data_IF_860229605966
#
_entry.id   IF_860229605966
#
_cell.length_a   1.000
_cell.length_b   1.000
_cell.length_c   1.000
_cell.angle_alpha   90.00
_cell.angle_beta   90.00
_cell.angle_gamma   90.00
#
_symmetry.space_group_name_H-M   'P 1'
#
loop_
_entity.id
_entity.type
_entity.pdbx_description
1 polymer ?
#
# COMPACT_ATOMS: atom_id res chain seq x y z
N UNK A 1 12.87 69.54 35.60
CA UNK A 1 12.47 68.86 34.15
C UNK A 1 13.16 67.62 33.92
N UNK A 2 13.79 66.60 34.61
CA UNK A 2 14.52 65.75 34.70
C UNK A 2 13.25 64.42 35.09
N UNK A 3 12.29 64.35 35.79
CA UNK A 3 11.29 63.29 35.67
C UNK A 3 10.76 63.49 34.31
N UNK A 4 10.45 63.87 33.04
CA UNK A 4 9.40 63.90 32.30
C UNK A 4 10.50 63.36 31.29
N UNK A 5 12.00 63.19 31.17
CA UNK A 5 12.27 62.94 30.38
C UNK A 5 13.02 60.93 30.87
N UNK A 6 13.01 60.81 31.86
CA UNK A 6 12.99 59.43 32.36
C UNK A 6 11.91 58.15 31.87
N UNK A 7 10.69 59.34 32.16
CA UNK A 7 9.60 58.30 32.01
C UNK A 7 9.27 58.22 30.52
N UNK A 8 9.64 58.81 29.49
CA UNK A 8 9.61 58.75 28.16
C UNK A 8 10.65 57.95 27.69
N UNK A 9 11.99 57.71 27.98
CA UNK A 9 13.29 56.81 27.86
C UNK A 9 12.45 55.17 28.09
N UNK A 10 11.82 55.16 29.33
CA UNK A 10 10.76 53.84 30.22
C UNK A 10 9.79 53.74 28.82
N UNK A 11 9.20 54.10 28.50
CA UNK A 11 8.10 53.80 27.76
C UNK A 11 8.13 53.36 26.13
N UNK A 12 9.62 53.74 25.31
CA UNK A 12 10.12 53.43 24.39
C UNK A 12 10.63 52.39 24.26
N UNK A 13 11.20 52.04 25.70
CA UNK A 13 12.28 50.49 25.64
C UNK A 13 10.99 49.75 25.93
N UNK A 14 9.74 49.62 26.83
CA UNK A 14 8.87 48.80 26.88
C UNK A 14 7.94 48.71 25.41
N UNK A 15 8.03 49.64 24.67
CA UNK A 15 7.12 49.62 23.33
C UNK A 15 8.61 48.89 22.69
N UNK A 16 9.23 49.03 22.46
CA UNK A 16 10.00 47.84 21.65
C UNK A 16 10.18 46.77 21.93
N UNK A 17 10.53 46.60 23.43
CA UNK A 17 10.12 44.90 24.37
C UNK A 17 8.52 43.86 23.73
N UNK A 18 8.02 45.02 23.51
CA UNK A 18 6.39 44.57 23.23
C UNK A 18 6.54 44.06 21.67
N UNK A 19 7.41 45.18 21.00
CA UNK A 19 6.94 44.57 19.37
C UNK A 19 8.11 43.45 19.02
N UNK A 20 8.68 42.88 19.72
CA UNK A 20 10.18 41.95 19.90
C UNK A 20 9.09 40.86 20.22
N UNK A 21 8.28 40.88 21.26
CA UNK A 21 7.77 40.02 22.16
C UNK A 21 6.67 39.19 20.79
N UNK A 22 5.64 40.64 20.29
CA UNK A 22 4.69 40.32 19.51
C UNK A 22 5.12 39.68 18.19
N UNK A 23 6.27 39.89 17.61
CA UNK A 23 6.74 39.42 16.08
C UNK A 23 7.29 37.86 16.74
N UNK A 24 8.00 37.37 18.25
CA UNK A 24 8.62 36.10 18.43
C UNK A 24 7.18 35.11 18.43
N UNK A 25 6.13 35.86 18.85
CA UNK A 25 5.18 34.95 18.68
C UNK A 25 4.34 34.98 17.62
N UNK A 26 4.00 35.94 16.62
CA UNK A 26 3.76 35.23 15.36
C UNK A 26 4.70 34.01 14.96
N UNK A 27 5.99 33.95 14.94
CA UNK A 27 7.02 33.08 14.30
C UNK A 27 6.72 32.05 15.09
N UNK A 28 7.03 31.86 16.33
CA UNK A 28 6.34 30.58 16.81
C UNK A 28 4.58 30.30 16.51
N UNK A 29 4.03 30.88 16.46
CA UNK A 29 2.38 30.32 15.72
C UNK A 29 3.13 29.80 14.23
N UNK A 30 3.66 30.71 13.61
CA UNK A 30 3.56 30.02 12.21
C UNK A 30 4.56 28.78 12.42
N UNK A 31 5.60 28.62 12.75
CA UNK A 31 6.60 27.36 12.95
C UNK A 31 5.11 25.97 13.57
N UNK A 32 4.51 26.22 14.70
CA UNK A 32 3.56 25.65 15.13
C UNK A 32 2.74 25.27 14.35
N UNK A 33 2.13 26.05 13.39
CA UNK A 33 1.39 25.46 12.32
C UNK A 33 1.94 24.70 10.88
N UNK A 34 3.10 25.17 10.87
CA UNK A 34 3.58 24.32 9.85
C UNK A 34 4.25 22.92 10.44
N UNK A 35 4.51 22.87 11.60
CA UNK A 35 4.96 21.29 12.31
C UNK A 35 3.73 20.45 12.48
N UNK A 36 2.88 21.19 12.97
CA UNK A 36 1.45 20.53 12.92
C UNK A 36 0.83 19.79 11.88
N UNK A 37 0.57 20.67 10.97
CA UNK A 37 0.29 20.45 9.34
C UNK A 37 1.00 18.91 8.91
N UNK A 38 2.34 19.59 8.96
CA UNK A 38 3.34 17.83 8.87
C UNK A 38 3.00 16.97 9.31
N UNK A 39 3.26 17.11 10.47
CA UNK A 39 2.93 15.96 11.88
C UNK A 39 0.96 15.25 10.93
N UNK A 40 0.27 16.26 11.53
CA UNK A 40 -1.29 15.61 10.66
C UNK A 40 -1.00 14.41 9.27
N UNK A 41 -0.51 15.35 8.00
CA UNK A 41 0.18 14.84 7.03
C UNK A 41 0.64 13.40 6.55
N UNK A 42 1.60 13.36 7.74
CA UNK A 42 2.24 12.19 7.84
C UNK A 42 2.00 11.07 9.09
N UNK A 43 0.68 11.23 9.97
CA UNK A 43 0.17 10.53 10.43
C UNK A 43 -0.80 9.68 9.66
N UNK A 44 -1.97 10.73 8.51
CA UNK A 44 -3.08 10.44 7.88
C UNK A 44 -2.51 9.40 6.73
N UNK A 45 -1.25 9.56 6.07
CA UNK A 45 -0.03 8.70 5.36
C UNK A 45 -0.10 7.27 5.42
N UNK A 46 0.51 7.01 7.40
CA UNK A 46 0.73 5.96 7.67
C UNK A 46 -0.57 4.89 8.12
N UNK A 47 -1.54 5.92 8.18
CA UNK A 47 -2.74 5.00 8.76
C UNK A 47 -3.80 4.61 7.69
N UNK A 48 -3.21 5.30 6.07
CA UNK A 48 -4.02 4.78 5.17
C UNK A 48 -3.01 3.76 4.77
N UNK A 49 -1.72 3.84 4.82
CA UNK A 49 -0.68 2.65 4.09
C UNK A 49 -1.16 1.99 5.40
N UNK A 50 -0.87 1.57 6.86
CA UNK A 50 -1.53 0.33 7.44
C UNK A 50 -2.39 -0.30 7.04
N UNK A 51 -3.81 -0.15 6.80
CA UNK A 51 -5.18 0.09 5.80
C UNK A 51 -4.65 -0.61 5.11
N UNK A 52 -4.33 -0.30 4.21
CA UNK A 52 -3.95 -1.07 2.56
C UNK A 52 -3.37 -2.11 2.70
N UNK A 53 -2.18 -2.39 3.56
CA UNK A 53 -1.36 -3.42 3.80
C UNK A 53 -2.09 -4.63 4.64
N UNK A 54 -3.26 -4.14 5.81
CA UNK A 54 -4.27 -5.05 6.43
C UNK A 54 -4.78 -5.80 5.15
N UNK A 55 -5.57 -4.84 3.82
CA UNK A 55 -6.60 -5.26 3.44
C UNK A 55 -5.73 -6.36 2.28
N UNK A 56 -4.38 -5.98 2.03
CA UNK A 56 -3.74 -6.93 0.94
C UNK A 56 -3.62 -8.26 1.65
N UNK A 57 -3.27 -8.19 3.13
CA UNK A 57 -2.68 -9.48 4.27
C UNK A 57 -3.61 -10.44 3.61
N UNK A 58 -3.94 -11.55 3.67
CA UNK A 58 -4.93 -13.02 3.49
C UNK A 58 -4.75 -13.67 2.57
N UNK A 59 -5.96 -14.65 3.02
CA UNK A 59 -5.99 -15.55 1.38
C UNK A 59 -6.81 -15.44 0.38
N UNK A 60 -6.68 -15.40 -1.23
CA UNK A 60 -7.52 -15.17 -1.73
C UNK A 60 -7.32 -16.01 -3.02
N UNK A 61 -8.80 -16.48 -3.39
CA UNK A 61 -8.76 -17.21 -4.55
C UNK A 61 -9.92 -16.59 -5.46
N UNK A 62 -9.74 -17.61 -6.89
CA UNK A 62 -11.34 -17.04 -7.37
C UNK A 62 -11.59 -18.90 -7.35
N UNK A 63 -13.12 -19.36 -7.67
CA UNK A 63 -13.28 -20.55 -7.61
C UNK A 63 -13.30 -21.07 -9.07
N UNK A 64 -12.40 -20.50 -9.75
CA UNK A 64 -12.40 -20.75 -11.30
C UNK A 64 -13.73 -19.83 -11.80
N UNK A 65 -13.67 -19.42 -13.28
CA UNK A 65 -14.48 -18.84 -13.86
C UNK A 65 -15.00 -20.31 -14.56
N UNK A 66 -15.71 -21.09 -14.26
CA UNK A 66 -16.07 -22.39 -14.58
C UNK A 66 -17.17 -22.50 -16.20
N UNK A 67 -17.64 -21.58 -16.07
CA UNK A 67 -18.97 -20.94 -17.15
C UNK A 67 -18.88 -19.92 -18.32
N UNK A 68 -17.39 -19.42 -18.18
CA UNK A 68 -17.55 -17.79 -19.66
C UNK A 68 -16.99 -19.27 -20.21
N UNK A 69 -17.51 -19.67 -21.48
CA UNK A 69 -16.93 -20.10 -22.58
C UNK A 69 -16.22 -19.18 -23.52
N UNK A 70 -15.83 -17.78 -23.25
CA UNK A 70 -15.23 -17.18 -23.94
C UNK A 70 -14.03 -16.94 -23.18
N UNK A 71 -13.22 -16.77 -21.93
CA UNK A 71 -12.59 -16.38 -21.13
C UNK A 71 -12.04 -17.41 -20.07
N UNK A 72 -11.92 -19.39 -20.29
CA UNK A 72 -11.55 -20.14 -19.44
C UNK A 72 -10.54 -19.84 -18.32
N UNK A 73 -11.20 -19.69 -17.00
CA UNK A 73 -10.40 -19.05 -15.91
C UNK A 73 -9.32 -20.01 -15.41
N UNK A 74 -8.14 -20.43 -14.94
CA UNK A 74 -7.42 -21.28 -14.39
C UNK A 74 -7.51 -20.70 -13.14
N UNK A 75 -7.95 -21.72 -12.05
CA UNK A 75 -8.13 -21.84 -10.48
C UNK A 75 -6.57 -21.37 -10.00
N UNK A 76 -6.83 -20.05 -9.30
CA UNK A 76 -5.53 -19.28 -8.13
C UNK A 76 -6.14 -18.93 -6.97
N UNK A 77 -4.80 -19.79 -6.25
CA UNK A 77 -5.19 -19.69 -5.20
C UNK A 77 -3.63 -18.58 -4.53
N UNK A 78 -3.63 -17.55 -3.93
CA UNK A 78 -3.46 -16.48 -3.47
C UNK A 78 -2.87 -16.29 -1.93
N UNK A 79 -1.44 -16.37 -0.70
CA UNK A 79 -1.86 -16.08 0.12
C UNK A 79 -0.57 -14.91 -0.14
N UNK A 80 -1.15 -14.07 0.72
CA UNK A 80 -0.42 -12.48 0.52
C UNK A 80 0.09 -12.51 2.20
N UNK A 81 0.96 -11.70 2.25
CA UNK A 81 1.40 -10.63 3.56
C UNK A 81 1.68 -9.19 2.87
N UNK A 82 1.37 -8.35 3.26
CA UNK A 82 1.74 -7.04 3.11
C UNK A 82 2.31 -5.58 3.94
N UNK A 83 3.07 -5.36 3.67
CA UNK A 83 3.80 -4.34 5.59
C UNK A 83 4.80 -3.53 4.59
N UNK A 84 4.04 -2.42 5.24
CA UNK A 84 5.09 -0.62 5.16
C UNK A 84 5.46 -1.19 3.25
N UNK A 85 4.31 -1.56 2.17
CA UNK A 85 3.77 -1.54 0.88
C UNK A 85 4.76 -2.28 -0.12
N UNK A 86 5.93 -2.98 0.84
CA UNK A 86 5.73 -4.80 0.34
C UNK A 86 5.24 -5.23 0.39
N UNK A 87 5.14 -6.73 -0.57
CA UNK A 87 4.14 -7.77 -0.41
C UNK A 87 4.83 -9.17 -0.89
N UNK A 88 4.65 -9.71 -0.57
CA UNK A 88 5.36 -11.53 -0.05
C UNK A 88 4.39 -12.49 -0.07
N UNK A 89 4.63 -13.56 -0.44
CA UNK A 89 3.33 -14.96 -0.51
C UNK A 89 3.72 -15.83 -1.28
N UNK A 90 2.75 -16.42 -1.43
CA UNK A 90 2.25 -17.67 -1.96
C UNK A 90 1.18 -18.10 -3.09
N UNK A 91 1.72 -18.66 -4.62
CA UNK A 91 0.65 -18.86 -5.37
C UNK A 91 0.65 -20.41 -5.55
N UNK A 92 -0.82 -21.09 -5.66
CA UNK A 92 -0.99 -21.79 -6.56
C UNK A 92 -1.91 -22.06 -7.18
N UNK A 93 -1.54 -22.80 -8.74
CA UNK A 93 -2.62 -22.27 -9.81
C UNK A 93 -2.48 -23.86 -10.33
N UNK A 94 -3.84 -23.96 -10.34
CA UNK A 94 -4.47 -25.50 -11.28
C UNK A 94 -4.96 -25.15 -12.80
N UNK A 95 -4.62 -25.74 -13.77
CA UNK A 95 -5.15 -25.52 -15.17
C UNK A 95 -6.82 -26.32 -15.13
N UNK A 96 -7.27 -25.07 -16.31
CA UNK A 96 -8.57 -25.71 -16.17
C UNK A 96 -9.02 -27.06 -17.07
N UNK A 97 -8.56 -27.38 -17.36
CA UNK A 97 -8.42 -28.66 -18.96
C UNK A 97 -7.56 -29.90 -18.32
N UNK A 98 -6.87 -29.95 -16.97
CA UNK A 98 -6.22 -30.89 -16.92
C UNK A 98 -6.22 -30.67 -15.25
N UNK A 99 -5.64 -31.77 -14.36
CA UNK A 99 -5.76 -31.96 -13.54
C UNK A 99 -3.84 -31.53 -13.01
N UNK A 100 -3.37 -30.91 -13.63
CA UNK A 100 -2.17 -30.70 -13.81
C UNK A 100 -2.09 -28.70 -13.21
N UNK A 101 -0.77 -29.03 -12.00
CA UNK A 101 -0.86 -27.87 -10.97
C UNK A 101 0.48 -27.22 -10.90
N UNK A 102 1.04 -26.06 -10.59
CA UNK A 102 1.77 -25.62 -9.80
C UNK A 102 1.86 -24.84 -8.68
N UNK A 103 2.30 -25.18 -7.58
CA UNK A 103 2.24 -25.18 -5.93
C UNK A 103 3.64 -24.46 -5.86
N UNK A 104 3.13 -23.75 -4.51
CA UNK A 104 4.21 -23.19 -4.04
C UNK A 104 4.96 -22.26 -4.71
N UNK A 105 4.45 -21.43 -5.63
CA UNK A 105 4.89 -20.74 -6.21
C UNK A 105 5.59 -19.38 -5.59
N UNK A 106 6.51 -18.81 -5.02
CA UNK A 106 7.06 -17.57 -4.37
C UNK A 106 6.62 -16.49 -5.32
N UNK A 107 5.77 -15.18 -4.31
CA UNK A 107 5.39 -14.14 -4.77
C UNK A 107 6.34 -13.23 -3.83
N UNK A 108 6.79 -12.09 -4.57
CA UNK A 108 7.34 -10.91 -4.00
C UNK A 108 6.46 -9.56 -5.16
N UNK A 109 6.94 -8.43 -4.31
CA UNK A 109 6.25 -7.47 -4.97
C UNK A 109 6.12 -6.30 -4.32
N UNK A 110 5.60 -5.34 -4.61
CA UNK A 110 5.43 -3.63 -4.09
C UNK A 110 4.16 -3.23 -4.38
N UNK A 111 3.30 -2.76 -3.32
CA UNK A 111 2.05 -2.23 -3.44
C UNK A 111 2.36 -0.88 -3.69
N UNK A 112 1.43 0.21 -3.97
CA UNK A 112 1.45 1.53 -4.18
C UNK A 112 -0.57 1.66 -3.81
N UNK A 113 -0.61 2.21 -2.79
CA UNK A 113 -2.52 2.71 -2.45
C UNK A 113 -2.69 1.36 -2.45
N UNK A 114 -4.02 1.61 -3.36
CA UNK A 114 -4.88 0.06 -3.52
C UNK A 114 -3.99 -0.96 -4.89
N UNK A 115 -3.21 -0.63 -5.74
CA UNK A 115 -2.81 -1.43 -6.63
C UNK A 115 -1.35 -2.50 -6.27
N UNK A 116 -1.06 -3.44 -5.86
CA UNK A 116 -0.08 -4.14 -6.07
C UNK A 116 0.91 -4.80 -7.31
N UNK A 117 1.93 -4.39 -7.47
CA UNK A 117 2.88 -5.42 -8.48
C UNK A 117 3.79 -6.79 -8.28
N UNK A 118 3.46 -7.69 -8.42
CA UNK A 118 3.90 -8.93 -8.18
C UNK A 118 4.49 -9.50 -9.11
N UNK A 119 5.74 -10.18 -8.79
CA UNK A 119 6.66 -10.99 -9.42
C UNK A 119 6.24 -12.19 -8.65
N UNK A 120 6.21 -13.28 -9.74
CA UNK A 120 5.85 -14.39 -9.49
C UNK A 120 7.46 -15.78 -10.13
N UNK A 121 8.19 -16.34 -8.80
CA UNK A 121 8.99 -16.73 -9.19
C UNK A 121 8.66 -18.66 -8.32
N UNK A 122 9.66 -19.44 -9.26
CA UNK A 122 9.57 -20.96 -8.98
C UNK A 122 11.15 -20.91 -8.82
N UNK A 123 11.52 -22.01 -7.19
CA UNK A 123 12.66 -22.73 -7.35
C UNK A 123 12.54 -23.87 -7.89
N UNK A 124 13.50 -24.60 -8.58
CA UNK A 124 13.74 -25.63 -9.23
C UNK A 124 15.21 -26.03 -9.61
N UNK A 125 15.69 -27.08 -9.16
CA UNK A 125 17.13 -27.23 -9.39
C UNK A 125 18.18 -26.59 -8.46
N UNK A 126 17.69 -25.95 -7.94
CA UNK A 126 18.41 -24.96 -7.30
C UNK A 126 18.14 -23.68 -7.59
N UNK A 127 17.60 -23.36 -9.02
CA UNK A 127 17.86 -21.91 -9.44
C UNK A 127 16.11 -21.40 -8.82
N UNK A 128 16.29 -19.93 -8.95
CA UNK A 128 15.21 -19.13 -9.17
C UNK A 128 14.93 -19.06 -10.83
N UNK A 129 13.52 -19.36 -11.34
CA UNK A 129 13.12 -19.26 -12.75
C UNK A 129 11.91 -17.96 -12.39
N UNK A 130 11.77 -17.12 -12.98
CA UNK A 130 10.88 -16.51 -13.24
C UNK A 130 9.86 -17.14 -14.08
N UNK A 131 8.55 -16.48 -13.25
CA UNK A 131 7.62 -17.27 -13.80
C UNK A 131 6.85 -16.56 -14.63
N UNK A 132 6.30 -14.89 -14.47
CA UNK A 132 5.39 -14.35 -14.75
C UNK A 132 4.95 -13.00 -13.68
N UNK A 133 4.60 -11.72 -14.35
CA UNK A 133 4.54 -10.20 -13.93
C UNK A 133 2.84 -10.05 -13.60
N UNK A 134 2.61 -9.78 -12.64
CA UNK A 134 1.25 -9.35 -12.44
C UNK A 134 0.62 -7.82 -11.58
N UNK A 135 -0.17 -7.55 -11.68
CA UNK A 135 -0.99 -6.49 -11.11
C UNK A 135 -2.27 -6.87 -10.51
N UNK A 136 -2.36 -6.85 -8.98
CA UNK A 136 -3.32 -6.90 -8.28
C UNK A 136 -3.99 -6.03 -7.62
N UNK A 137 -5.09 -5.36 -8.07
CA UNK A 137 -5.58 -4.14 -8.06
C UNK A 137 -7.21 -4.06 -7.32
N UNK A 138 -6.77 -3.66 -5.72
CA UNK A 138 -8.61 -3.68 -4.89
C UNK A 138 -9.21 -2.80 -5.19
N UNK A 139 -10.63 -3.06 -5.27
CA UNK A 139 -11.65 -2.45 -5.72
C UNK A 139 -12.64 -3.14 -5.37
N UNK A 140 -13.81 -2.49 -5.01
CA UNK A 140 -15.04 -2.81 -4.05
C UNK A 140 -14.68 -3.85 -3.31
N UNK A 141 -13.70 -4.16 -2.32
CA UNK A 141 -13.19 -5.62 -1.58
C UNK A 141 -13.33 -6.93 -2.48
N UNK A 142 -12.91 -6.58 -4.04
CA UNK A 142 -12.35 -7.89 -4.60
C UNK A 142 -10.89 -7.70 -5.12
N UNK A 143 -9.96 -8.12 -5.25
CA UNK A 143 -8.83 -8.01 -5.98
C UNK A 143 -8.77 -8.83 -7.27
N UNK A 144 -8.66 -7.50 -8.58
CA UNK A 144 -8.73 -7.46 -9.75
C UNK A 144 -7.05 -8.02 -10.02
N UNK A 145 -7.51 -9.09 -10.95
CA UNK A 145 -5.82 -9.70 -10.91
C UNK A 145 -5.60 -9.70 -12.35
N UNK A 146 -4.33 -9.15 -12.92
CA UNK A 146 -4.18 -8.95 -14.34
C UNK A 146 -2.57 -9.16 -14.85
N UNK A 147 -2.13 -10.47 -15.76
CA UNK A 147 -0.85 -10.34 -16.20
C UNK A 147 -0.42 -9.16 -16.76
N UNK A 148 1.01 -9.18 -16.84
CA UNK A 148 1.48 -8.07 -17.60
C UNK A 148 2.86 -8.44 -18.34
N UNK A 149 3.04 -9.94 -17.83
CA UNK A 149 4.55 -10.51 -18.97
C UNK A 149 3.71 -10.75 -20.02
N UNK A 150 5.16 -10.77 -21.29
CA UNK A 150 4.06 -11.15 -22.44
C UNK A 150 4.10 -12.69 -22.73
N UNK A 151 5.24 -13.39 -21.84
CA UNK A 151 5.33 -14.74 -21.80
C UNK A 151 4.22 -15.71 -22.04
N UNK A 152 3.68 -16.42 -22.91
CA UNK A 152 2.70 -17.31 -23.15
C UNK A 152 3.17 -18.38 -21.87
N UNK A 153 2.37 -19.14 -20.92
CA UNK A 153 2.15 -20.08 -20.19
C UNK A 153 0.51 -20.26 -19.84
N UNK A 154 0.25 -21.40 -20.23
CA UNK A 154 -1.49 -22.12 -20.02
C UNK A 154 -1.38 -22.17 -18.91
N UNK A 155 -0.94 -21.60 -17.26
CA UNK A 155 -1.02 -21.90 -16.12
C UNK A 155 -1.38 -20.58 -15.68
N UNK A 156 -1.62 -19.57 -15.82
CA UNK A 156 -2.02 -18.38 -15.16
C UNK A 156 -3.08 -17.87 -16.26
N UNK A 157 -4.69 -17.26 -15.52
CA UNK A 157 -4.97 -16.63 -15.90
C UNK A 157 -4.66 -15.14 -16.36
N UNK A 158 -5.09 -14.57 -17.61
CA UNK A 158 -4.45 -13.37 -18.10
C UNK A 158 -5.32 -12.26 -16.98
N UNK A 159 -6.54 -12.99 -16.76
CA UNK A 159 -7.17 -11.96 -16.00
C UNK A 159 -8.35 -12.57 -14.88
N UNK A 160 -7.94 -12.54 -13.90
CA UNK A 160 -8.97 -13.19 -12.93
C UNK A 160 -9.78 -11.87 -11.51
N UNK A 161 -11.16 -12.06 -10.89
CA UNK A 161 -11.18 -11.95 -9.87
C UNK A 161 -10.74 -12.45 -8.55
N UNK A 162 -10.14 -12.06 -7.86
CA UNK A 162 -9.96 -13.05 -6.19
C UNK A 162 -10.75 -12.79 -5.33
N UNK A 163 -11.44 -13.40 -4.49
CA UNK A 163 -12.07 -13.06 -3.34
C UNK A 163 -11.39 -13.59 -2.43
N UNK A 164 -11.48 -12.82 -0.60
CA UNK A 164 -10.99 -12.99 0.17
C UNK A 164 -11.75 -14.32 0.88
N UNK A 165 -10.98 -15.45 0.93
CA UNK A 165 -11.13 -16.36 1.50
C UNK A 165 -11.52 -16.18 3.28
N UNK A 166 -12.71 -16.00 3.66
CA UNK A 166 -13.02 -15.81 5.37
C UNK A 166 -13.44 -17.07 5.58
N UNK A 167 -11.67 -17.22 6.62
CA UNK A 167 -11.65 -18.17 7.65
C UNK A 167 -13.18 -18.78 8.04
N UNK A 168 -13.44 -19.65 7.65
CA UNK A 168 -14.68 -20.77 8.21
C UNK A 168 -13.70 -21.58 9.23
N UNK A 169 -13.72 -21.19 10.32
CA UNK A 169 -13.61 -21.56 11.44
C UNK A 169 -14.27 -22.58 11.46
N UNK A 170 -13.40 -23.58 11.36
CA UNK A 170 -14.52 -25.23 11.40
C UNK A 170 -15.05 -25.53 12.92
#
# INVERSE_FOLDING_TARGET
MIIAISSVHQNVVLKGMKDILESISYVVAIIGGVAGAIFYFQKKHNFSSVNFDTQFTGNLGNEGNIGDDVAPSHYVELELTATNGTVSGIANTRRLTSETQWSGLSVAGKRKSNVAYLDITHVRGGRVIYVHKFTLTLKNNNFYWKKISTEDNDFFPETATLFKYVNQTL
#
